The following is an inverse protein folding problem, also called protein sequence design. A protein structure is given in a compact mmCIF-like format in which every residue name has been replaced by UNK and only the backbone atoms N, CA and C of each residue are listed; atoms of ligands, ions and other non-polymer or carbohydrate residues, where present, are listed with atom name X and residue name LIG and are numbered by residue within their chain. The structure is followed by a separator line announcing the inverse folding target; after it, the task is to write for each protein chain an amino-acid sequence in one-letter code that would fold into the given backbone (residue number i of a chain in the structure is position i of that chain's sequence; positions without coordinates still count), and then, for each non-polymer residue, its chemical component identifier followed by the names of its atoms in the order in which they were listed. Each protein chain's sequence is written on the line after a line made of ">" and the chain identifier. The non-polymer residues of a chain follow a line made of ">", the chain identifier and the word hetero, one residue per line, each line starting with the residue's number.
data_IF_575677322444
#
_entry.id   IF_575677322444
#
_cell.length_a   1.000
_cell.length_b   1.000
_cell.length_c   1.000
_cell.angle_alpha   90.00
_cell.angle_beta   90.00
_cell.angle_gamma   90.00
#
_symmetry.space_group_name_H-M   'P 1'
#
loop_
_entity.id
_entity.type
_entity.pdbx_description
1 polymer ?
#
# COMPACT_ATOMS: atom_id res chain seq x y z
N UNK A 1 -28.06 13.75 -15.62
CA UNK A 1 -26.57 13.67 -14.78
C UNK A 1 -25.79 14.31 -15.61
N UNK A 2 -24.99 15.54 -14.97
CA UNK A 2 -24.83 16.37 -16.10
C UNK A 2 -22.87 16.15 -16.02
N UNK A 3 -22.10 16.62 -16.60
CA UNK A 3 -20.73 16.47 -16.75
C UNK A 3 -20.14 16.82 -15.49
N UNK A 4 -20.71 17.86 -14.70
CA UNK A 4 -20.29 18.19 -13.43
C UNK A 4 -20.40 16.78 -12.51
N UNK A 5 -21.53 16.10 -12.71
CA UNK A 5 -21.70 14.32 -11.88
C UNK A 5 -20.83 13.50 -12.40
N UNK A 6 -20.13 13.73 -13.45
CA UNK A 6 -19.44 12.59 -14.10
C UNK A 6 -17.80 13.06 -13.58
N UNK A 7 -17.44 14.05 -13.38
CA UNK A 7 -15.95 14.67 -12.79
C UNK A 7 -15.59 13.35 -11.67
N UNK A 8 -16.89 13.93 -10.40
CA UNK A 8 -16.69 13.14 -9.48
C UNK A 8 -16.11 11.33 -9.46
N UNK A 9 -17.11 10.83 -10.21
CA UNK A 9 -17.16 9.42 -10.46
C UNK A 9 -16.29 9.12 -11.11
N UNK A 10 -15.40 9.15 -11.96
CA UNK A 10 -14.60 9.15 -12.59
C UNK A 10 -12.98 9.79 -11.67
N UNK A 11 -12.99 9.97 -10.62
CA UNK A 11 -12.03 10.12 -9.78
C UNK A 11 -12.37 9.20 -8.60
N UNK A 12 -13.58 9.08 -8.33
CA UNK A 12 -13.58 8.18 -7.43
C UNK A 12 -13.04 6.75 -7.96
N UNK A 13 -13.84 6.36 -9.01
CA UNK A 13 -13.24 5.04 -9.98
C UNK A 13 -11.34 5.10 -9.86
N UNK A 14 -10.91 5.68 -10.35
CA UNK A 14 -9.84 6.00 -10.85
C UNK A 14 -8.53 5.71 -9.29
N UNK A 15 -8.92 6.11 -8.44
CA UNK A 15 -8.71 6.46 -7.33
C UNK A 15 -8.73 4.60 -6.20
N UNK A 16 -10.62 4.25 -6.20
CA UNK A 16 -10.34 2.98 -5.91
C UNK A 16 -9.50 2.17 -6.87
N UNK A 17 -9.53 2.21 -7.71
CA UNK A 17 -8.52 1.32 -8.79
C UNK A 17 -7.83 1.55 -8.32
N UNK A 18 -6.83 2.37 -7.85
CA UNK A 18 -5.15 2.38 -7.68
C UNK A 18 -5.32 1.89 -6.61
N UNK A 19 -6.12 1.92 -5.18
CA UNK A 19 -6.10 1.32 -3.82
C UNK A 19 -6.08 -0.01 -4.32
N UNK A 20 -7.14 -0.62 -4.86
CA UNK A 20 -7.49 -2.10 -5.00
C UNK A 20 -6.43 -2.78 -5.65
N UNK A 21 -6.18 -2.03 -6.95
CA UNK A 21 -5.05 -3.00 -7.44
C UNK A 21 -3.62 -2.78 -7.09
N UNK A 22 -3.46 -1.86 -6.02
CA UNK A 22 -2.09 -1.86 -5.28
C UNK A 22 -2.12 -3.29 -4.37
N UNK A 23 -3.39 -3.75 -3.47
CA UNK A 23 -3.16 -4.44 -2.81
C UNK A 23 -3.75 -5.23 -3.37
N UNK A 24 -4.36 -5.81 -4.82
CA UNK A 24 -4.42 -7.37 -5.02
C UNK A 24 -3.13 -7.38 -5.50
N UNK A 25 -1.77 -6.74 -5.97
CA UNK A 25 -0.42 -6.75 -6.13
C UNK A 25 0.14 -7.40 -5.16
N UNK A 26 0.17 -6.71 -4.15
CA UNK A 26 0.87 -7.09 -2.84
C UNK A 26 -0.22 -8.76 -2.31
N UNK A 27 -1.07 -8.92 -2.46
CA UNK A 27 -1.72 -10.32 -1.61
C UNK A 27 -1.39 -11.49 -2.40
N UNK A 28 -1.30 -10.90 -4.07
CA UNK A 28 -1.60 -11.74 -4.72
C UNK A 28 -0.05 -11.93 -5.71
N UNK A 29 0.64 -11.26 -6.01
CA UNK A 29 1.75 -10.97 -6.52
C UNK A 29 2.95 -10.87 -5.58
N UNK A 30 2.80 -10.55 -4.14
CA UNK A 30 3.76 -10.24 -3.51
C UNK A 30 4.27 -9.22 -3.06
N UNK A 31 3.58 -8.51 -3.84
CA UNK A 31 4.35 -7.07 -3.90
C UNK A 31 5.40 -6.51 -4.96
N UNK A 32 5.50 -7.68 -6.50
CA UNK A 32 6.21 -7.26 -7.18
C UNK A 32 6.17 -6.31 -8.09
N UNK A 33 4.98 -5.61 -7.97
CA UNK A 33 5.10 -4.52 -8.54
C UNK A 33 4.42 -3.05 -8.22
N UNK A 34 4.60 -3.44 -6.48
CA UNK A 34 4.21 -2.51 -5.74
C UNK A 34 4.48 -0.89 -5.87
N UNK A 35 5.65 -1.25 -6.26
CA UNK A 35 6.40 0.09 -6.31
C UNK A 35 5.86 1.18 -7.81
N UNK A 36 5.49 0.26 -8.98
CA UNK A 36 4.99 1.12 -9.88
C UNK A 36 3.75 1.75 -9.84
N UNK A 37 3.16 1.48 -8.93
CA UNK A 37 1.90 2.11 -8.40
C UNK A 37 2.07 3.91 -7.78
N UNK A 38 3.41 3.85 -7.68
CA UNK A 38 3.97 5.37 -6.62
C UNK A 38 4.70 6.05 -8.07
N UNK A 39 4.68 7.44 -7.59
CA UNK A 39 5.62 8.25 -8.58
C UNK A 39 7.06 8.01 -8.76
N UNK A 40 7.75 8.25 -8.89
CA UNK A 40 9.28 7.97 -8.99
C UNK A 40 10.15 8.22 -7.60
N UNK A 41 9.87 9.36 -6.95
CA UNK A 41 10.17 9.75 -5.87
C UNK A 41 8.75 9.56 -4.38
N UNK A 42 8.05 8.45 -4.93
CA UNK A 42 6.84 8.60 -4.05
C UNK A 42 6.94 8.22 -2.76
N UNK A 43 6.28 7.86 -1.60
CA UNK A 43 6.18 7.46 -0.21
C UNK A 43 5.23 6.76 0.29
N UNK A 44 5.98 5.27 0.62
CA UNK A 44 5.04 4.62 1.65
C UNK A 44 5.63 4.50 3.00
N UNK A 45 4.12 4.68 3.96
CA UNK A 45 4.50 4.89 5.64
C UNK A 45 4.20 3.56 6.12
N UNK A 46 4.65 3.28 6.80
CA UNK A 46 3.61 2.00 8.16
C UNK A 46 4.05 2.66 9.04
N UNK A 47 3.31 3.00 10.27
CA UNK A 47 3.87 3.74 11.40
C UNK A 47 4.94 4.75 10.79
N UNK A 48 6.42 4.45 11.68
CA UNK A 48 6.96 5.03 11.93
C UNK A 48 8.26 4.61 10.74
N UNK A 49 7.57 3.64 9.84
CA UNK A 49 8.60 3.71 9.11
C UNK A 49 8.35 3.97 7.55
N UNK A 50 9.34 4.21 6.66
CA UNK A 50 9.40 5.60 5.77
C UNK A 50 10.35 4.59 4.67
N UNK A 51 9.18 4.12 3.43
CA UNK A 51 10.27 3.60 2.30
C UNK A 51 9.91 4.94 0.93
N UNK A 52 10.75 5.61 0.69
CA UNK A 52 10.88 6.73 -0.47
C UNK A 52 11.45 6.04 -1.44
N UNK A 53 10.55 6.54 -2.53
CA UNK A 53 11.18 6.38 -3.77
C UNK A 53 11.02 4.84 -4.71
N UNK A 54 11.01 4.55 -5.31
CA UNK A 54 10.81 3.27 -6.29
C UNK A 54 11.46 1.91 -5.28
N UNK A 55 12.92 2.05 -5.74
CA UNK A 55 14.02 1.24 -4.77
C UNK A 55 14.09 1.26 -3.73
N UNK A 56 13.44 1.52 -2.20
CA UNK A 56 13.09 1.22 -0.99
C UNK A 56 11.69 0.65 -1.37
N UNK A 57 11.25 1.14 -1.70
CA UNK A 57 9.34 0.50 -1.69
C UNK A 57 9.71 -0.83 -2.57
N UNK A 58 10.22 -1.09 -3.64
CA UNK A 58 11.14 -3.14 -4.22
C UNK A 58 11.56 -3.90 -2.94
N UNK A 59 12.92 -2.90 -2.38
CA UNK A 59 13.53 -3.62 -1.31
C UNK A 59 12.77 -4.18 -0.17
N UNK A 60 11.79 -2.78 0.39
CA UNK A 60 10.46 -3.48 1.48
C UNK A 60 9.91 -5.02 0.93
N UNK A 61 9.09 -4.85 -0.23
CA UNK A 61 8.46 -6.12 -0.52
C UNK A 61 9.75 -7.28 -0.86
N UNK A 62 11.07 -6.64 -1.20
CA UNK A 62 11.97 -8.51 -1.26
C UNK A 62 11.88 -8.64 -0.15
N UNK A 63 12.34 -7.98 1.27
CA UNK A 63 12.41 -8.63 2.33
C UNK A 63 11.52 -8.98 2.99
N UNK A 64 10.06 -8.56 2.15
CA UNK A 64 9.04 -9.53 3.43
C UNK A 64 8.66 -10.37 2.67
N UNK A 65 9.24 -11.26 0.91
CA UNK A 65 9.36 -12.10 0.27
C UNK A 65 10.73 -13.00 1.22
N UNK A 66 11.44 -12.93 1.34
CA UNK A 66 12.79 -13.66 1.97
C UNK A 66 12.00 -14.06 3.40
N UNK A 67 11.15 -13.30 3.94
CA UNK A 67 10.92 -13.95 5.43
C UNK A 67 9.83 -15.32 5.29
N UNK A 68 9.85 -15.90 3.84
CA UNK A 68 8.58 -17.12 3.97
C UNK A 68 7.65 -16.48 3.07
N UNK A 69 6.65 -17.67 2.96
CA UNK A 69 5.28 -17.44 2.35
C UNK A 69 4.12 -17.04 3.86
N UNK A 70 3.55 -16.50 3.28
CA UNK A 70 2.43 -15.73 3.87
C UNK A 70 0.97 -15.54 3.89
N UNK A 71 0.25 -15.87 3.87
CA UNK A 71 -0.74 -15.59 3.18
C UNK A 71 -1.63 -14.34 4.01
N UNK A 72 -2.21 -12.93 3.38
CA UNK A 72 -2.62 -11.83 3.49
C UNK A 72 -3.37 -11.24 3.00
N UNK A 73 -4.34 -10.37 3.23
CA UNK A 73 -5.92 -9.85 2.61
C UNK A 73 -5.37 -8.42 3.50
N UNK A 74 -5.56 -7.40 2.62
CA UNK A 74 -5.69 -6.09 2.79
C UNK A 74 -7.36 -5.59 2.13
N UNK A 75 -8.14 -5.62 3.41
CA UNK A 75 -9.67 -5.07 3.38
C UNK A 75 -9.31 -3.43 3.51
N UNK A 76 -9.89 -2.50 2.38
CA UNK A 76 -9.99 -0.92 2.11
C UNK A 76 -11.58 -1.55 2.87
N UNK A 77 -12.15 0.30 3.84
CA UNK A 77 -13.05 0.36 3.92
C UNK A 77 -13.28 1.58 3.93
N UNK A 78 -14.67 2.24 3.97
CA UNK A 78 -14.94 3.88 4.49
C UNK A 78 -14.08 4.66 3.10
N UNK A 79 -13.56 4.07 2.10
CA UNK A 79 -13.11 5.52 1.31
C UNK A 79 -13.66 6.42 1.42
N UNK A 80 -12.90 7.37 1.22
CA UNK A 80 -13.63 9.25 1.00
C UNK A 80 -11.89 9.60 -0.22
N UNK A 81 -13.02 10.39 -0.75
CA UNK A 81 -11.95 11.12 -2.06
C UNK A 81 -12.04 12.11 -2.31
N UNK A 82 -11.09 13.24 -2.34
CA UNK A 82 -11.37 14.88 -2.17
C UNK A 82 -10.37 14.91 -3.44
N UNK A 83 -11.03 15.96 -4.58
CA UNK A 83 -9.68 16.28 -5.68
C UNK A 83 -9.40 17.83 -5.22
N UNK A 84 -7.98 18.10 -4.85
CA UNK A 84 -7.40 19.08 -4.94
C UNK A 84 -7.36 19.95 -6.05
N UNK A 85 -7.26 19.46 -7.01
CA UNK A 85 -7.62 19.83 -8.51
C UNK A 85 -7.34 18.95 -9.37
N UNK A 86 -7.36 19.57 -10.84
CA UNK A 86 -7.74 18.27 -12.36
C UNK A 86 -6.40 16.98 -12.16
N UNK A 87 -5.47 17.10 -11.78
CA UNK A 87 -3.98 16.17 -11.60
C UNK A 87 -3.93 15.88 -10.42
N UNK A 88 -4.60 16.17 -9.17
CA UNK A 88 -4.37 16.39 -7.26
C UNK A 88 -5.43 15.94 -6.87
N UNK A 89 -5.16 14.58 -5.76
CA UNK A 89 -6.56 14.40 -5.25
C UNK A 89 -5.53 13.38 -4.28
N UNK A 90 -6.81 13.30 -2.81
CA UNK A 90 -6.55 12.97 -1.50
C UNK A 90 -7.29 11.06 -1.18
N UNK A 91 -6.98 10.89 -0.72
CA UNK A 91 -7.84 9.62 -0.68
C UNK A 91 -7.59 9.14 1.05
N UNK A 92 -8.20 8.78 1.75
CA UNK A 92 -8.33 8.54 2.77
C UNK A 92 -9.89 7.51 3.15
N UNK A 93 -9.19 6.14 4.35
CA UNK A 93 -9.78 5.23 4.25
C UNK A 93 -9.42 4.79 5.82
N UNK A 94 -10.12 3.28 6.08
CA UNK A 94 -9.00 2.26 6.83
C UNK A 94 -9.08 1.01 6.42
N UNK A 95 -7.93 0.71 6.68
CA UNK A 95 -7.04 -0.70 6.11
C UNK A 95 -7.18 -1.70 7.28
N UNK A 96 -7.79 -2.79 6.81
CA UNK A 96 -8.03 -3.89 8.22
C UNK A 96 -6.90 -5.16 7.20
N UNK A 97 -6.01 -5.52 8.05
CA UNK A 97 -4.96 -6.45 7.80
C UNK A 97 -5.24 -7.96 8.22
N UNK A 98 -5.31 -9.26 7.54
CA UNK A 98 -5.47 -10.35 7.93
C UNK A 98 -4.01 -11.22 7.32
N UNK A 99 -3.07 -11.83 8.37
CA UNK A 99 -2.10 -12.35 8.00
C UNK A 99 -2.41 -13.40 8.73
N UNK A 100 -1.94 -14.66 7.92
CA UNK A 100 -1.43 -16.02 8.75
C UNK A 100 -0.01 -16.44 7.64
N UNK A 101 0.98 -17.48 8.47
CA UNK A 101 1.98 -17.88 7.78
C UNK A 101 1.33 -18.83 7.16
N UNK A 102 2.27 -19.57 5.83
CA UNK A 102 2.09 -20.82 5.12
C UNK A 102 0.38 -20.05 3.94
N UNK A 103 0.06 -21.40 3.46
CA UNK A 103 -0.77 -21.37 2.91
C UNK A 103 -2.15 -21.68 3.24
N UNK A 104 -3.49 -21.47 2.63
CA UNK A 104 -4.82 -20.90 3.03
C UNK A 104 -5.10 -23.11 2.55
N UNK A 105 -6.21 -23.79 2.88
CA UNK A 105 -6.89 -22.97 4.21
C UNK A 105 -6.33 -23.03 5.71
N UNK A 106 -7.00 -21.84 6.35
CA UNK A 106 -6.71 -21.69 7.75
C UNK A 106 -7.99 -21.98 9.00
N UNK A 107 -8.00 -22.76 9.62
CA UNK A 107 -8.81 -22.78 10.62
C UNK A 107 -8.81 -22.06 11.51
N UNK A 108 -10.04 -21.89 12.63
CA UNK A 108 -9.88 -21.10 13.30
C UNK A 108 -10.19 -19.70 13.45
N UNK A 109 -10.50 -19.17 14.65
CA UNK A 109 -10.88 -17.20 14.75
C UNK A 109 -9.33 -16.72 14.40
N UNK A 110 -9.46 -15.63 13.68
CA UNK A 110 -8.82 -14.98 13.28
C UNK A 110 -8.97 -13.56 13.09
N UNK A 111 -8.88 -12.65 14.32
CA UNK A 111 -9.18 -11.46 13.96
C UNK A 111 -8.13 -10.16 13.39
N UNK A 112 -8.08 -9.22 12.92
CA UNK A 112 -7.18 -8.38 12.11
C UNK A 112 -5.95 -8.34 12.75
N UNK A 113 -5.07 -8.45 11.95
CA UNK A 113 -3.30 -8.39 13.04
C UNK A 113 -3.41 -6.71 12.73
N UNK A 114 -3.96 -6.04 12.11
CA UNK A 114 -3.27 -4.65 11.99
C UNK A 114 -4.54 -4.18 11.56
N UNK A 115 -5.21 -2.89 12.30
CA UNK A 115 -6.26 -1.97 11.71
C UNK A 115 -5.35 -0.18 11.53
N UNK A 116 -5.56 -0.16 10.45
CA UNK A 116 -4.82 1.62 10.16
C UNK A 116 -5.60 2.51 9.85
N UNK A 117 -5.12 3.56 10.06
CA UNK A 117 -5.83 5.10 9.11
C UNK A 117 -4.78 4.95 8.00
N UNK A 118 -5.95 4.84 6.65
CA UNK A 118 -4.81 4.63 5.64
C UNK A 118 -5.23 6.54 5.17
N UNK A 119 -3.86 7.22 4.52
CA UNK A 119 -4.21 8.46 3.52
C UNK A 119 -2.93 8.23 3.16
N UNK A 120 -3.97 9.37 1.70
CA UNK A 120 -3.00 8.75 0.22
C UNK A 120 -3.20 10.45 -0.75
N UNK A 121 -2.10 11.02 -0.97
CA UNK A 121 -1.83 11.94 -1.49
C UNK A 121 -1.58 11.68 -2.99
N UNK A 122 -2.74 12.02 -4.33
CA UNK A 122 -2.29 10.73 -5.34
C UNK A 122 -2.16 11.96 -6.67
N UNK A 123 -1.59 11.62 -7.53
CA UNK A 123 -1.32 12.06 -8.93
C UNK A 123 -1.40 11.61 -9.99
N UNK A 124 -2.21 12.23 -10.95
CA UNK A 124 -2.67 11.94 -12.56
C UNK A 124 -1.04 12.43 -13.17
N UNK A 125 -0.83 11.49 -13.99
CA UNK A 125 0.55 11.62 -14.69
C UNK A 125 -0.30 12.39 -15.93
N UNK A 126 0.53 12.13 -16.67
CA UNK A 126 0.66 12.47 -18.05
C UNK A 126 -0.57 11.50 -19.22
N UNK A 127 0.17 10.20 -18.71
CA UNK A 127 -0.11 8.77 -19.37
C UNK A 127 -1.89 8.08 -18.66
N UNK A 128 -2.12 9.73 -17.91
CA UNK A 128 -3.69 9.60 -17.74
C UNK A 128 -4.23 8.31 -16.74
N UNK A 129 -2.71 7.56 -16.16
CA UNK A 129 -2.69 6.88 -14.88
C UNK A 129 -2.57 7.90 -13.39
N UNK A 130 -3.20 7.45 -12.57
CA UNK A 130 -2.90 7.47 -10.96
C UNK A 130 -2.06 6.72 -10.39
N UNK A 131 -1.41 7.84 -9.54
CA UNK A 131 -0.54 7.54 -8.90
C UNK A 131 -0.29 7.34 -7.53
N UNK A 132 0.77 7.28 -6.74
CA UNK A 132 0.45 7.64 -4.96
C UNK A 132 2.14 8.34 -4.96
N UNK A 133 1.23 9.64 -4.28
CA UNK A 133 2.74 10.72 -4.42
C UNK A 133 3.33 10.32 -2.97
N UNK A 134 1.97 9.99 -1.85
CA UNK A 134 2.21 9.46 -0.52
C UNK A 134 1.45 8.80 -0.18
N UNK A 135 1.77 7.51 0.32
CA UNK A 135 0.55 6.04 0.78
C UNK A 135 1.15 5.86 2.29
N UNK A 136 0.48 6.13 3.39
CA UNK A 136 0.61 5.96 4.79
C UNK A 136 -0.64 5.37 5.48
N UNK A 137 -0.24 4.55 6.50
CA UNK A 137 -0.87 3.02 7.36
C UNK A 137 -0.41 4.41 8.44
N UNK A 138 -1.63 4.40 9.35
CA UNK A 138 -1.25 4.77 10.52
C UNK A 138 -2.20 3.86 11.67
N UNK A 139 -1.09 3.02 12.48
CA UNK A 139 -2.05 1.84 12.74
C UNK A 139 -2.62 2.35 14.01
N UNK A 140 -4.03 1.80 14.34
CA UNK A 140 -5.03 2.22 15.39
C UNK A 140 -4.65 0.74 16.23
N UNK A 141 -5.46 -0.23 15.74
CA UNK A 141 -5.43 -1.65 16.49
C UNK A 141 -3.88 -2.14 16.50
N UNK A 142 -3.23 -2.97 16.94
CA UNK A 142 -2.20 -3.68 16.66
C UNK A 142 -2.24 -5.22 17.19
N UNK A 143 -2.42 -6.10 16.67
CA UNK A 143 -2.53 -7.63 17.17
C UNK A 143 -1.51 -8.18 18.21
N UNK A 144 -1.91 -8.80 18.94
CA UNK A 144 -0.74 -8.98 20.17
C UNK A 144 0.59 -9.29 20.28
N UNK A 145 0.68 -10.20 19.04
CA UNK A 145 1.85 -10.80 18.31
C UNK A 145 2.70 -10.11 17.20
N UNK A 146 2.72 -8.84 17.34
CA UNK A 146 3.31 -7.66 16.36
C UNK A 146 3.82 -6.88 17.28
N UNK A 147 5.17 -6.81 17.35
CA UNK A 147 5.15 -5.22 17.69
C UNK A 147 5.04 -3.94 17.34
N UNK A 148 4.65 -3.12 18.24
CA UNK A 148 4.01 -1.64 18.23
C UNK A 148 5.06 -0.98 16.98
N UNK A 149 6.46 -1.30 17.59
CA UNK A 149 7.56 -0.55 16.16
C UNK A 149 7.76 -2.01 15.22
N UNK A 150 7.42 -1.46 14.06
CA UNK A 150 7.87 -2.52 13.19
C UNK A 150 9.23 -1.86 12.73
N UNK A 151 10.13 -2.71 13.47
CA UNK A 151 11.76 -2.79 13.32
C UNK A 151 12.49 -3.39 11.94
N UNK A 152 12.17 -2.70 10.72
CA UNK A 152 12.67 -3.24 10.04
C UNK A 152 13.82 -2.64 9.60
N UNK A 153 15.16 -4.03 9.69
CA UNK A 153 16.15 -4.01 9.48
C UNK A 153 17.07 -3.30 8.61
N UNK A 154 17.37 -1.76 8.94
CA UNK A 154 18.02 -1.15 7.80
C UNK A 154 19.04 -1.89 6.98
N UNK A 155 19.59 -2.64 7.78
CA UNK A 155 20.85 -3.32 6.58
C UNK A 155 20.26 -4.14 5.81
N UNK A 156 19.44 -4.54 5.59
CA UNK A 156 18.45 -5.89 5.05
C UNK A 156 18.05 -4.84 3.67
N UNK A 157 17.74 -3.57 4.00
CA UNK A 157 16.94 -3.02 3.07
C UNK A 157 17.92 -1.96 1.86
N UNK A 158 19.46 -1.87 2.84
CA UNK A 158 20.86 -1.78 2.05
C UNK A 158 21.09 -2.68 0.78
N UNK A 159 21.03 -4.01 1.58
CA UNK A 159 21.56 -4.95 0.79
C UNK A 159 20.40 -4.95 -0.32
N UNK A 160 19.05 -5.45 -0.03
CA UNK A 160 17.96 -5.51 -1.45
C UNK A 160 18.15 -4.25 -2.46
N UNK A 161 18.42 -2.86 -1.89
CA UNK A 161 18.52 -1.94 -2.87
C UNK A 161 19.92 -2.08 -3.63
N UNK A 162 20.84 -2.40 -3.26
CA UNK A 162 22.03 -3.19 -3.94
C UNK A 162 21.89 -3.86 -5.04
N UNK A 163 21.34 -5.01 -4.50
CA UNK A 163 21.02 -6.18 -5.81
C UNK A 163 20.16 -5.44 -6.81
N UNK A 164 19.24 -4.72 -6.37
CA UNK A 164 18.08 -4.08 -7.37
C UNK A 164 18.58 -3.45 -8.17
N UNK A 165 19.88 -2.60 -8.21
CA UNK A 165 20.90 -1.97 -8.75
C UNK A 165 21.47 -2.75 -9.83
N UNK A 166 21.55 -4.24 -9.42
CA UNK A 166 22.43 -5.30 -10.64
C UNK A 166 21.79 -5.18 -11.52
N UNK A 167 20.45 -5.79 -11.68
CA UNK A 167 19.30 -6.67 -12.65
C UNK A 167 18.47 -5.54 -13.69
#
# INVERSE_FOLDING_TARGET
>A
MTAADEQPLALWYGLQSLETSYWYDVDFNAGRKAHEFYVADGLFAVGDNQFRGHGKIRAFYSWRRQRGYSTTRHLISNLRVDASDAKRASLVGVLSLYRAEGRPPFQGERPPMLIADLQADCVLGDDQVWRYQTHALKPIFVGSDIPLSISIDTHILAEAEADARRT
#
